data_IF_626970946003
#
_entry.id   IF_626970946003
#
_cell.length_a   1.000
_cell.length_b   1.000
_cell.length_c   1.000
_cell.angle_alpha   90.00
_cell.angle_beta   90.00
_cell.angle_gamma   90.00
#
_symmetry.space_group_name_H-M   'P 1'
#
loop_
_entity.id
_entity.type
_entity.pdbx_description
1 polymer ?
#
# COMPACT_ATOMS: atom_id res chain seq x y z
N UNK A 1 30.79 -7.41 -4.48
CA UNK A 1 29.96 -6.04 -4.07
C UNK A 1 29.35 -5.21 -5.28
N UNK A 2 28.25 -6.21 -5.22
CA UNK A 2 27.16 -5.40 -6.33
C UNK A 2 26.58 -4.21 -6.50
N UNK A 3 26.61 -4.16 -7.82
CA UNK A 3 26.29 -2.72 -8.24
C UNK A 3 25.12 -2.80 -8.72
N UNK A 4 24.03 -2.04 -8.27
CA UNK A 4 22.65 -2.07 -8.87
C UNK A 4 22.33 -0.64 -9.26
N UNK A 5 21.82 -0.82 -10.49
CA UNK A 5 21.49 0.69 -10.91
C UNK A 5 20.16 0.89 -10.43
N UNK A 6 20.64 2.43 -9.97
CA UNK A 6 19.17 3.35 -9.23
C UNK A 6 17.54 3.18 -10.15
N UNK A 7 17.82 2.65 -11.33
CA UNK A 7 16.21 1.79 -12.30
C UNK A 7 16.14 0.92 -12.10
N UNK A 8 17.15 -0.42 -11.53
CA UNK A 8 16.54 -1.62 -10.82
C UNK A 8 15.91 -1.68 -10.10
N UNK A 9 16.47 -0.56 -8.72
CA UNK A 9 16.52 -0.09 -7.21
C UNK A 9 14.83 -0.32 -7.83
N UNK A 10 14.10 1.04 -8.04
CA UNK A 10 12.96 1.85 -8.07
C UNK A 10 11.92 0.97 -8.28
N UNK A 11 12.57 -0.42 -9.84
CA UNK A 11 11.79 -1.44 -10.13
C UNK A 11 11.29 -2.53 -8.70
N UNK A 12 12.85 -2.87 -7.95
CA UNK A 12 12.66 -3.87 -7.37
C UNK A 12 11.80 -3.08 -5.98
N UNK A 13 11.67 -1.77 -5.48
CA UNK A 13 10.88 -1.26 -4.43
C UNK A 13 9.27 -1.21 -5.05
N UNK A 14 8.96 -1.28 -6.31
CA UNK A 14 7.57 -0.99 -6.84
C UNK A 14 7.03 -2.47 -6.57
N UNK A 15 7.80 -3.25 -7.37
CA UNK A 15 7.62 -4.88 -6.85
C UNK A 15 7.12 -5.43 -5.34
N UNK A 16 7.52 -5.47 -4.53
CA UNK A 16 7.46 -4.92 -3.36
C UNK A 16 6.18 -4.47 -3.02
N UNK A 17 5.92 -3.32 -3.07
CA UNK A 17 4.52 -2.24 -2.55
C UNK A 17 3.59 -2.75 -3.60
N UNK A 18 3.69 -3.94 -4.61
CA UNK A 18 2.53 -4.59 -5.20
C UNK A 18 2.55 -5.72 -4.67
N UNK A 19 3.50 -6.67 -4.47
CA UNK A 19 3.34 -7.64 -3.58
C UNK A 19 2.51 -7.64 -1.95
N UNK A 20 2.67 -6.56 -1.48
CA UNK A 20 2.08 -6.16 -0.34
C UNK A 20 0.51 -5.93 -0.14
N UNK A 21 0.63 -4.69 -1.32
CA UNK A 21 -0.39 -4.33 -1.72
C UNK A 21 -1.90 -5.05 -1.84
N UNK A 22 -1.36 -5.88 -3.29
CA UNK A 22 -1.91 -7.16 -3.41
C UNK A 22 -2.58 -8.05 -1.94
N UNK A 23 -1.40 -8.53 -1.33
CA UNK A 23 -1.39 -9.53 -0.23
C UNK A 23 -2.80 -8.95 0.85
N UNK A 24 -2.91 -7.05 1.27
CA UNK A 24 -3.61 -6.70 2.05
C UNK A 24 -5.07 -6.61 1.14
N UNK A 25 -5.11 -6.35 -0.20
CA UNK A 25 -6.35 -6.23 -0.17
C UNK A 25 -6.90 -7.65 -0.46
N UNK A 26 -6.37 -8.92 -0.56
CA UNK A 26 -7.17 -10.07 -0.63
C UNK A 26 -6.90 -10.26 1.21
N UNK A 27 -6.70 -9.69 1.83
CA UNK A 27 -6.99 -10.05 3.62
C UNK A 27 -8.25 -8.75 3.85
N UNK A 28 -8.13 -7.90 3.06
CA UNK A 28 -9.01 -7.14 3.54
C UNK A 28 -10.69 -7.51 2.94
N UNK A 29 -10.64 -7.82 1.63
CA UNK A 29 -11.53 -8.40 1.01
C UNK A 29 -12.27 -9.46 1.36
N UNK A 30 -11.28 -10.73 2.12
CA UNK A 30 -11.91 -11.85 2.71
C UNK A 30 -12.33 -11.48 4.24
N UNK A 31 -11.56 -10.72 4.68
CA UNK A 31 -12.56 -9.81 6.46
C UNK A 31 -13.94 -9.00 6.35
N UNK A 32 -14.36 -8.54 4.93
CA UNK A 32 -15.49 -8.03 4.36
C UNK A 32 -16.34 -9.06 3.93
N UNK A 33 -16.25 -9.78 3.20
CA UNK A 33 -17.07 -10.89 2.69
C UNK A 33 -17.19 -11.88 3.02
N UNK A 34 -16.04 -12.47 4.15
CA UNK A 34 -16.33 -14.05 4.66
C UNK A 34 -16.77 -13.59 6.02
N UNK A 35 -18.38 -13.68 6.38
CA UNK A 35 -19.23 -13.82 7.63
C UNK A 35 -18.88 -14.95 8.67
N UNK A 36 -18.14 -15.77 8.00
CA UNK A 36 -17.48 -17.26 9.21
C UNK A 36 -16.23 -16.37 9.83
N UNK A 37 -15.44 -15.44 9.19
CA UNK A 37 -14.14 -14.97 10.05
C UNK A 37 -15.03 -13.69 11.13
N UNK A 38 -16.36 -13.79 10.92
CA UNK A 38 -16.94 -13.05 12.38
C UNK A 38 -17.50 -13.94 13.57
N UNK A 39 -16.71 -14.66 13.91
CA UNK A 39 -17.07 -15.37 14.97
C UNK A 39 -17.33 -14.70 16.24
N UNK A 40 -18.21 -14.23 16.60
CA UNK A 40 -18.78 -13.19 17.82
C UNK A 40 -18.29 -11.92 17.93
N UNK A 41 -18.40 -11.22 16.35
CA UNK A 41 -17.47 -9.71 16.28
C UNK A 41 -18.64 -8.91 16.05
N UNK A 42 -18.42 -7.84 16.64
CA UNK A 42 -19.46 -6.54 16.70
C UNK A 42 -19.01 -6.10 14.98
N UNK A 43 -20.25 -5.99 14.14
CA UNK A 43 -20.28 -5.64 13.01
C UNK A 43 -20.84 -3.93 13.18
N UNK A 44 -20.33 -3.03 13.91
CA UNK A 44 -20.65 -2.08 13.68
C UNK A 44 -21.32 -0.92 12.44
N UNK A 45 -20.15 -1.21 11.28
CA UNK A 45 -20.00 -0.44 10.46
C UNK A 45 -21.31 -1.41 9.21
N UNK A 46 -20.96 -2.09 9.08
CA UNK A 46 -22.12 -3.58 8.14
C UNK A 46 -23.51 -3.28 8.56
N UNK A 47 -23.67 -3.26 9.90
CA UNK A 47 -25.33 -2.81 10.36
C UNK A 47 -25.69 -1.82 10.33
N UNK A 48 -25.23 -1.02 10.18
CA UNK A 48 -25.39 0.47 10.21
C UNK A 48 -25.61 0.89 8.65
N UNK A 49 -25.34 -0.01 7.73
CA UNK A 49 -25.29 0.10 6.43
C UNK A 49 -25.92 -0.96 5.74
N UNK A 50 -26.29 -1.71 6.23
CA UNK A 50 -27.13 -3.12 6.05
C UNK A 50 -28.58 -2.06 6.50
N UNK A 51 -29.14 -1.86 6.88
CA UNK A 51 -30.45 -1.06 7.54
C UNK A 51 -30.29 -0.02 6.65
N UNK A 52 -29.76 0.73 5.82
CA UNK A 52 -30.12 1.37 4.49
C UNK A 52 -30.20 0.81 3.28
N UNK A 53 -29.31 -0.40 2.95
CA UNK A 53 -28.77 -1.36 1.72
C UNK A 53 -29.87 -2.80 1.56
N UNK A 54 -30.17 -3.30 2.93
CA UNK A 54 -31.25 -4.26 2.76
C UNK A 54 -30.02 -5.37 2.99
N UNK A 55 -29.07 -5.66 2.36
CA UNK A 55 -28.13 -6.73 2.78
C UNK A 55 -27.44 -6.41 2.66
N UNK A 56 -26.39 -7.52 3.27
CA UNK A 56 -25.14 -7.48 4.20
C UNK A 56 -24.31 -7.92 3.09
N UNK A 57 -24.32 -8.48 1.88
CA UNK A 57 -23.61 -8.46 0.92
C UNK A 57 -23.31 -6.81 0.26
N UNK A 58 -25.04 -6.38 -0.23
CA UNK A 58 -24.59 -4.84 -1.07
C UNK A 58 -24.01 -4.12 0.37
N UNK A 59 -24.08 -4.10 1.73
CA UNK A 59 -23.44 -2.95 2.33
C UNK A 59 -21.85 -3.55 2.16
N UNK A 60 -21.48 -4.59 2.35
CA UNK A 60 -19.85 -5.08 1.81
C UNK A 60 -19.14 -4.79 0.78
N UNK A 61 -20.19 -4.81 -0.48
CA UNK A 61 -19.50 -4.08 -1.99
C UNK A 61 -19.23 -2.41 -1.45
N UNK A 62 -20.41 -2.06 -0.42
CA UNK A 62 -20.47 -0.53 -0.66
C UNK A 62 -18.72 0.09 0.06
N UNK A 63 -18.92 -0.60 1.36
CA UNK A 63 -17.71 -0.85 2.03
C UNK A 63 -16.80 -0.99 1.28
N UNK A 64 -16.49 -1.93 0.58
CA UNK A 64 -15.34 -1.93 -0.13
C UNK A 64 -15.05 -1.38 -0.97
N UNK A 65 -15.97 -0.54 -2.07
CA UNK A 65 -15.86 0.64 -2.80
C UNK A 65 -15.12 2.04 -2.19
N UNK A 66 -16.13 2.34 -0.84
CA UNK A 66 -15.50 3.61 -0.40
C UNK A 66 -13.98 3.49 0.17
N UNK A 67 -14.08 2.63 0.38
CA UNK A 67 -12.14 1.95 1.45
C UNK A 67 -11.23 2.02 -0.04
N UNK A 68 -11.62 1.51 -1.51
CA UNK A 68 -11.01 1.20 -2.44
C UNK A 68 -10.79 2.89 -3.05
N UNK A 69 -12.03 3.94 -2.90
CA UNK A 69 -12.01 5.29 -3.33
C UNK A 69 -11.30 5.89 -2.49
N UNK A 70 -10.93 5.47 -0.70
CA UNK A 70 -10.34 6.64 0.28
C UNK A 70 -9.02 6.13 -0.26
N UNK A 71 -8.67 4.62 -0.34
CA UNK A 71 -7.09 4.27 -0.78
C UNK A 71 -6.69 4.52 -2.26
N UNK A 72 -7.17 5.18 -2.90
CA UNK A 72 -6.78 5.74 -4.63
C UNK A 72 -6.81 7.60 -4.35
N UNK A 73 -7.22 8.14 -3.61
CA UNK A 73 -7.17 9.50 -3.01
C UNK A 73 -6.06 9.73 -2.21
N UNK A 74 -5.56 8.98 -1.20
CA UNK A 74 -4.86 8.89 -0.08
C UNK A 74 -3.23 8.41 -1.09
N UNK A 75 -3.64 7.45 -1.90
CA UNK A 75 -2.39 6.74 -2.84
C UNK A 75 -1.70 7.83 -3.85
N UNK A 76 -2.63 8.91 -4.34
CA UNK A 76 -2.00 9.45 -5.34
C UNK A 76 -1.91 10.83 -4.89
N UNK A 77 -2.34 11.16 -3.74
CA UNK A 77 -1.45 12.70 -2.89
C UNK A 77 0.04 12.13 -1.89
N UNK A 78 -0.64 11.31 -0.93
CA UNK A 78 0.75 11.15 -0.14
C UNK A 78 1.67 10.21 -0.43
N UNK A 79 1.66 8.73 -0.94
CA UNK A 79 2.42 8.10 -1.77
C UNK A 79 2.92 8.48 -2.81
N UNK A 80 2.35 9.29 -3.69
CA UNK A 80 2.69 10.39 -4.67
C UNK A 80 4.04 10.93 -4.37
N UNK A 81 4.02 11.61 -3.56
CA UNK A 81 5.27 12.42 -2.44
C UNK A 81 6.02 11.64 -2.23
N UNK A 82 5.61 10.53 -1.42
CA UNK A 82 6.92 9.89 -1.24
C UNK A 82 7.37 9.04 -1.68
N UNK A 83 7.40 8.51 -2.73
CA UNK A 83 7.71 7.85 -4.07
C UNK A 83 8.38 9.03 -4.69
N UNK A 84 8.17 9.68 -5.12
CA UNK A 84 9.09 11.08 -5.46
C UNK A 84 10.14 11.01 -4.66
N UNK A 85 10.41 11.50 -3.66
CA UNK A 85 10.84 11.73 -2.63
C UNK A 85 12.25 10.81 -2.60
N UNK A 86 11.76 9.50 -2.49
CA UNK A 86 12.65 8.33 -2.90
C UNK A 86 13.01 8.27 -3.38
N UNK A 87 12.79 8.39 -5.05
CA UNK A 87 13.77 8.58 -6.53
C UNK A 87 14.40 10.41 -6.15
N UNK A 88 13.92 10.75 -5.65
CA UNK A 88 15.11 12.48 -6.01
C UNK A 88 16.07 12.36 -4.84
N UNK A 89 15.95 11.63 -3.80
CA UNK A 89 16.62 11.09 -2.71
C UNK A 89 17.85 10.03 -3.31
N UNK A 90 17.17 9.16 -4.24
CA UNK A 90 18.50 8.00 -5.20
C UNK A 90 19.53 8.95 -5.72
N UNK A 91 18.90 9.84 -6.27
CA UNK A 91 19.82 10.56 -7.27
C UNK A 91 20.79 11.58 -6.59
N UNK A 92 20.80 11.78 -5.36
CA UNK A 92 21.63 12.21 -4.49
C UNK A 92 22.85 11.69 -3.90
N UNK A 93 22.96 10.50 -4.48
CA UNK A 93 23.83 9.68 -3.88
C UNK A 93 24.45 9.54 -5.50
N UNK A 94 26.39 9.06 -5.94
CA UNK A 94 26.98 8.75 -5.88
C UNK A 94 26.37 7.77 -6.98
N UNK A 95 26.45 7.43 -8.07
CA UNK A 95 26.68 6.03 -8.66
C UNK A 95 28.24 5.76 -8.93
N UNK A 96 27.97 4.48 -8.67
CA UNK A 96 26.99 3.16 -8.33
C UNK A 96 27.12 3.53 -6.65
N UNK A 97 26.25 3.06 -6.24
CA UNK A 97 25.63 3.25 -5.03
C UNK A 97 25.78 1.52 -4.30
N UNK A 98 26.17 1.34 -3.41
CA UNK A 98 26.35 -0.29 -2.56
C UNK A 98 24.78 -0.46 -1.91
N UNK A 99 24.23 -1.53 -2.06
CA UNK A 99 23.29 -2.45 -1.61
C UNK A 99 22.53 -1.70 -0.15
N UNK A 100 23.45 -1.88 0.84
CA UNK A 100 23.10 -0.87 1.82
C UNK A 100 22.88 0.08 2.19
N UNK A 101 22.77 1.18 1.52
CA UNK A 101 22.22 2.52 1.22
C UNK A 101 20.94 2.63 0.57
N UNK A 102 20.32 1.01 0.22
CA UNK A 102 19.44 1.22 -0.94
C UNK A 102 17.87 1.44 -0.10
N UNK A 103 17.56 1.36 1.18
CA UNK A 103 16.72 2.04 1.82
C UNK A 103 17.55 2.92 2.80
N UNK A 104 16.94 4.43 2.75
CA UNK A 104 17.10 5.12 3.95
C UNK A 104 16.38 4.50 5.22
N UNK A 105 17.22 4.79 6.45
CA UNK A 105 16.41 4.88 7.79
C UNK A 105 15.31 5.28 8.25
N UNK A 106 14.94 6.21 7.19
CA UNK A 106 13.62 6.56 7.51
C UNK A 106 12.34 6.06 6.24
N UNK A 107 13.06 5.43 5.49
CA UNK A 107 11.88 4.43 4.72
C UNK A 107 11.76 2.89 5.69
N UNK A 108 12.96 2.48 6.29
CA UNK A 108 12.24 1.46 7.47
C UNK A 108 11.25 1.77 8.48
N UNK A 109 11.30 3.43 9.14
CA UNK A 109 11.13 4.14 9.94
C UNK A 109 9.31 4.10 9.25
N UNK A 110 9.06 4.38 8.05
CA UNK A 110 7.80 4.45 7.16
C UNK A 110 6.99 3.21 6.96
N UNK A 111 8.15 2.05 6.54
CA UNK A 111 7.34 0.98 6.62
C UNK A 111 6.87 0.05 7.69
N UNK A 112 7.85 0.45 8.75
CA UNK A 112 7.92 0.07 10.40
C UNK A 112 6.76 0.80 10.87
N UNK A 113 6.21 2.09 10.40
CA UNK A 113 4.91 3.10 10.91
C UNK A 113 3.70 2.04 10.46
N UNK A 114 4.10 1.78 9.12
CA UNK A 114 2.38 1.42 8.18
C UNK A 114 2.19 -0.26 8.79
N UNK A 115 3.03 -1.18 8.91
CA UNK A 115 3.11 -2.52 9.77
C UNK A 115 2.86 -2.09 10.84
N UNK A 116 3.65 -1.33 11.45
CA UNK A 116 3.59 -1.49 13.18
C UNK A 116 1.47 -0.57 13.49
N UNK A 117 0.96 0.28 12.78
CA UNK A 117 0.06 0.70 12.70
C UNK A 117 -1.68 -0.87 12.46
N UNK A 118 -1.14 -1.17 11.20
CA UNK A 118 -1.58 -2.80 10.89
C UNK A 118 -1.60 -3.33 12.04
N UNK A 119 -0.51 -3.41 13.02
CA UNK A 119 0.11 -4.90 13.92
C UNK A 119 -1.09 -3.88 15.32
N UNK A 120 -0.96 -2.40 16.01
CA UNK A 120 -1.53 -2.05 17.02
C UNK A 120 -2.99 -1.93 16.41
N UNK A 121 -3.92 -2.08 15.51
CA UNK A 121 -4.92 -2.39 14.98
C UNK A 121 -5.62 -3.53 15.53
N UNK A 122 -4.82 -4.60 15.33
CA UNK A 122 -4.78 -5.98 15.63
C UNK A 122 -4.90 -6.31 17.17
N UNK A 123 -3.91 -5.31 17.74
CA UNK A 123 -4.30 -5.79 18.84
C UNK A 123 -4.86 -4.41 20.30
N UNK A 124 -5.83 -3.83 19.54
CA UNK A 124 -6.70 -2.77 19.90
C UNK A 124 -7.92 -3.35 19.93
N UNK A 125 -8.38 -4.64 19.07
CA UNK A 125 -9.20 -5.46 19.00
C UNK A 125 -10.26 -4.46 18.26
N UNK A 126 -9.77 -4.03 16.83
CA UNK A 126 -10.96 -3.43 15.99
C UNK A 126 -11.71 -4.38 15.48
N UNK A 127 -13.09 -4.23 15.29
CA UNK A 127 -13.93 -5.09 14.75
C UNK A 127 -13.29 -5.48 13.05
N UNK A 128 -13.66 -6.38 12.62
CA UNK A 128 -13.09 -7.14 11.62
C UNK A 128 -13.39 -6.18 10.53
N UNK A 129 -14.71 -5.48 9.94
CA UNK A 129 -15.12 -4.49 9.18
C UNK A 129 -14.69 -3.37 8.70
N UNK A 130 -13.93 -3.14 10.11
CA UNK A 130 -13.30 -1.41 10.20
C UNK A 130 -11.53 -2.14 9.70
N UNK A 131 -11.20 -3.13 10.16
CA UNK A 131 -9.82 -3.70 9.72
C UNK A 131 -9.55 -4.15 7.97
N UNK A 132 -10.91 -5.09 7.99
CA UNK A 132 -10.89 -5.07 6.29
C UNK A 132 -11.08 -3.82 5.68
N UNK A 133 -11.91 -2.88 5.89
CA UNK A 133 -11.79 -1.11 4.89
C UNK A 133 -10.37 -0.83 4.99
N UNK A 134 -9.91 -0.82 6.43
CA UNK A 134 -8.37 -0.12 6.17
C UNK A 134 -7.20 -1.14 5.30
N UNK A 135 -7.70 -1.91 5.48
CA UNK A 135 -6.64 -3.23 4.50
C UNK A 135 -6.99 -3.12 3.30
N UNK A 136 -8.23 -3.11 2.80
CA UNK A 136 -8.13 -2.27 1.36
C UNK A 136 -7.75 -1.41 0.69
N UNK A 137 -8.06 -0.41 1.58
CA UNK A 137 -7.38 1.22 1.06
C UNK A 137 -6.55 1.11 1.41
N UNK A 138 -5.59 0.87 2.37
CA UNK A 138 -4.13 0.67 2.36
C UNK A 138 -3.85 -0.19 1.30
N UNK A 139 -4.04 -1.53 0.63
CA UNK A 139 -3.87 -2.11 -0.10
C UNK A 139 -3.91 -1.68 -1.54
N UNK A 140 -5.27 -0.68 -1.35
CA UNK A 140 -5.28 -0.13 -3.06
C UNK A 140 -4.04 1.13 -2.91
N UNK A 141 -3.82 1.83 -1.93
CA UNK A 141 -2.49 3.31 -1.30
C UNK A 141 -1.42 2.49 -2.10
N UNK A 142 -1.35 1.39 -2.00
CA UNK A 142 0.12 1.29 -1.83
C UNK A 142 0.20 0.36 -3.46
N UNK A 143 -0.57 -0.33 -3.88
CA UNK A 143 -0.60 -0.57 -5.55
C UNK A 143 -0.71 1.02 -6.06
N UNK A 144 -1.07 1.75 -6.02
CA UNK A 144 -1.09 2.91 -6.95
C UNK A 144 0.29 3.75 -6.37
N UNK A 145 0.84 3.63 -4.95
CA UNK A 145 2.03 4.44 -4.99
C UNK A 145 3.55 3.48 -6.20
N UNK A 146 2.88 2.31 -6.05
CA UNK A 146 4.22 0.94 -6.37
C UNK A 146 4.09 1.39 -8.11
N UNK A 147 3.02 2.52 -8.98
CA UNK A 147 2.95 2.54 -9.88
C UNK A 147 3.55 3.93 -10.59
N UNK A 148 4.00 4.69 -9.24
CA UNK A 148 4.67 5.99 -9.53
C UNK A 148 5.90 5.04 -9.59
N UNK A 149 6.46 4.50 -8.56
CA UNK A 149 7.90 3.82 -8.43
C UNK A 149 8.64 3.14 -9.83
N UNK A 150 6.97 2.35 -10.49
CA UNK A 150 7.98 2.13 -12.18
C UNK A 150 8.03 3.39 -13.25
N UNK A 151 6.38 4.26 -12.66
CA UNK A 151 6.57 5.17 -13.69
C UNK A 151 8.48 5.76 -13.66
N UNK A 152 8.55 6.24 -12.33
CA UNK A 152 9.79 7.13 -11.70
C UNK A 152 11.21 6.24 -12.42
N UNK A 153 11.05 4.96 -12.47
CA UNK A 153 12.39 3.68 -12.59
C UNK A 153 12.33 3.70 -14.27
N UNK A 154 11.26 3.74 -15.08
CA UNK A 154 11.48 3.56 -16.47
C UNK A 154 12.12 5.14 -17.13
N UNK A 155 11.37 6.22 -16.26
CA UNK A 155 12.02 7.28 -17.07
C UNK A 155 13.66 7.71 -16.40
N UNK A 156 14.18 7.05 -15.04
CA UNK A 156 15.50 6.89 -14.56
C UNK A 156 16.69 6.00 -16.26
N UNK A 157 15.40 4.99 -16.34
CA UNK A 157 16.00 4.25 -17.58
C UNK A 157 16.32 4.83 -19.35
N UNK A 158 15.50 5.17 -19.34
CA UNK A 158 15.22 5.76 -20.56
C UNK A 158 16.03 6.88 -20.62
N UNK A 159 16.89 7.89 -19.89
CA UNK A 159 17.63 8.68 -20.17
C UNK A 159 18.97 8.07 -19.65
N UNK A 160 18.89 7.23 -19.19
CA UNK A 160 20.42 6.07 -19.77
C UNK A 160 20.71 6.07 -20.68
N UNK A 161 19.44 5.67 -21.53
CA UNK A 161 19.62 4.76 -22.70
C UNK A 161 20.34 6.36 -23.91
N UNK A 162 19.48 7.42 -23.75
CA UNK A 162 19.60 8.62 -24.72
C UNK A 162 20.96 8.81 -24.14
N UNK A 163 21.99 8.86 -22.96
CA UNK A 163 23.22 9.23 -22.77
C UNK A 163 24.50 8.53 -23.43
N UNK A 164 23.70 7.50 -23.65
CA UNK A 164 25.12 6.38 -24.17
C UNK A 164 25.16 6.52 -25.77
#
# INVERSE_FOLDING_TARGET
MFKVSHANVSFISGLIWICVGCFLLQMGLKLILDPTYAPGGSTPILSNIQGVMGGLQEAGIALIAIALYIGYLKGKHLLRKSARQGVERLRSFPDPMPIQNMYSPKYYILLGGMIGLGMSMRFLGLPNDIRGGIDVAVGAALINGALEYFRLGLALRKKRVDAS
#
